data_IF_415290211406
#
_entry.id   IF_415290211406
#
_cell.length_a   1.000
_cell.length_b   1.000
_cell.length_c   1.000
_cell.angle_alpha   90.00
_cell.angle_beta   90.00
_cell.angle_gamma   90.00
#
_symmetry.space_group_name_H-M   'P 1'
#
loop_
_entity.id
_entity.type
_entity.pdbx_description
1 polymer ?
#
# COMPACT_ATOMS: atom_id res chain seq x y z
N UNK A 1 -2.67 29.36 -14.08
CA UNK A 1 -2.92 29.43 -12.59
C UNK A 1 -3.61 27.82 -12.39
N UNK A 2 -2.79 27.29 -11.31
CA UNK A 2 -3.34 26.23 -10.88
C UNK A 2 -4.65 26.02 -10.76
N UNK A 3 -4.71 25.00 -11.35
CA UNK A 3 -6.81 24.99 -11.32
C UNK A 3 -6.44 24.35 -9.28
N UNK A 4 -8.12 24.57 -9.17
CA UNK A 4 -8.43 23.99 -8.25
C UNK A 4 -8.53 22.38 -7.95
N UNK A 5 -8.17 21.56 -8.89
CA UNK A 5 -7.85 20.26 -8.97
C UNK A 5 -6.36 19.85 -8.86
N UNK A 6 -5.46 20.56 -9.34
CA UNK A 6 -3.77 20.26 -8.81
C UNK A 6 -3.33 20.83 -7.91
N UNK A 7 -4.35 21.51 -6.94
CA UNK A 7 -4.18 21.68 -5.28
C UNK A 7 -4.72 20.63 -4.73
N UNK A 8 -5.95 20.11 -5.39
CA UNK A 8 -6.40 18.84 -4.26
C UNK A 8 -5.35 17.26 -4.61
N UNK A 9 -4.92 17.48 -6.23
CA UNK A 9 -4.16 16.21 -6.70
C UNK A 9 -2.93 16.57 -5.62
N UNK A 10 -2.06 17.90 -5.65
CA UNK A 10 -0.79 17.16 -4.92
C UNK A 10 -1.13 17.23 -3.34
N UNK A 11 -1.95 17.81 -2.71
CA UNK A 11 -2.56 17.44 -1.08
C UNK A 11 -2.84 15.99 -0.95
N UNK A 12 -3.60 15.24 -1.61
CA UNK A 12 -3.96 13.89 -1.56
C UNK A 12 -2.49 12.93 -1.96
N UNK A 13 -1.50 13.12 -3.30
CA UNK A 13 -0.68 12.73 -3.47
C UNK A 13 0.30 12.65 -1.83
N UNK A 14 0.61 13.85 -1.38
CA UNK A 14 1.32 14.03 -0.03
C UNK A 14 0.63 13.02 1.11
N UNK A 15 -0.70 13.17 1.16
CA UNK A 15 -1.45 12.02 2.31
C UNK A 15 -1.16 10.68 1.50
N UNK A 16 -1.04 10.18 0.76
CA UNK A 16 -0.84 9.15 0.32
C UNK A 16 0.20 8.36 1.05
N UNK A 17 1.38 9.45 1.02
CA UNK A 17 2.86 9.23 0.86
C UNK A 17 3.34 9.37 2.30
N UNK A 18 2.47 10.01 3.08
CA UNK A 18 2.18 9.78 4.32
C UNK A 18 2.12 8.21 5.01
N UNK A 19 1.02 8.35 4.47
CA UNK A 19 0.29 6.87 4.87
C UNK A 19 0.90 5.51 4.18
N UNK A 20 1.82 5.50 3.52
CA UNK A 20 2.72 4.56 2.90
C UNK A 20 3.92 4.05 4.14
N UNK A 21 4.56 5.74 4.46
CA UNK A 21 5.21 5.72 5.97
C UNK A 21 5.14 4.83 7.07
N UNK A 22 3.06 5.51 7.31
CA UNK A 22 3.04 4.73 8.34
C UNK A 22 2.43 3.35 8.41
N UNK A 23 2.19 3.13 7.14
CA UNK A 23 1.93 1.58 7.24
C UNK A 23 3.49 1.09 6.99
N UNK A 24 4.79 1.29 6.71
CA UNK A 24 5.96 0.67 6.61
C UNK A 24 6.23 0.59 8.35
N UNK A 25 6.13 1.82 8.62
CA UNK A 25 6.61 2.25 10.41
C UNK A 25 5.21 0.87 11.10
N UNK A 26 4.13 0.79 10.88
CA UNK A 26 3.19 -0.20 11.27
C UNK A 26 3.51 -1.34 11.75
N UNK A 27 4.25 -1.77 10.52
CA UNK A 27 5.14 -2.84 10.06
C UNK A 27 5.48 -3.32 10.89
N UNK A 28 6.78 -2.69 10.76
CA UNK A 28 8.26 -2.63 11.54
C UNK A 28 7.82 -2.64 13.09
N UNK A 29 6.59 -1.99 13.46
CA UNK A 29 5.97 -1.72 14.42
C UNK A 29 5.85 -3.24 15.40
N UNK A 30 4.80 -3.93 14.53
CA UNK A 30 4.17 -5.05 14.79
C UNK A 30 5.18 -6.22 14.79
N UNK A 31 6.26 -6.15 14.41
CA UNK A 31 7.27 -7.31 13.84
C UNK A 31 8.19 -7.14 15.34
N UNK A 32 8.65 -5.76 15.75
CA UNK A 32 9.58 -5.95 16.72
C UNK A 32 8.54 -5.95 18.45
N UNK A 33 7.48 -5.65 18.27
CA UNK A 33 6.32 -5.80 19.81
C UNK A 33 5.16 -7.05 19.32
N UNK A 34 5.68 -8.23 18.91
CA UNK A 34 4.91 -9.10 18.33
C UNK A 34 3.97 -9.51 19.41
N UNK A 35 2.71 -9.60 19.19
CA UNK A 35 1.65 -10.45 20.17
C UNK A 35 1.50 -8.94 21.60
N UNK A 36 1.35 -7.87 21.62
CA UNK A 36 0.84 -7.02 22.31
C UNK A 36 -0.39 -6.35 21.02
N UNK A 37 -1.17 -6.11 21.43
CA UNK A 37 -2.75 -5.84 21.24
C UNK A 37 -2.51 -3.99 21.00
N UNK A 38 -1.84 -3.46 19.61
CA UNK A 38 -1.24 -2.51 19.69
C UNK A 38 -2.32 -1.74 18.39
N UNK A 39 -2.45 -0.76 18.31
CA UNK A 39 -2.46 -0.20 16.77
C UNK A 39 -2.22 -0.77 16.05
N UNK A 40 -0.81 -1.28 15.95
CA UNK A 40 -0.76 -1.87 14.59
C UNK A 40 -0.24 -2.97 14.17
N UNK A 41 -1.62 -4.04 15.26
CA UNK A 41 -1.99 -5.56 15.17
C UNK A 41 -2.50 -5.57 13.87
N UNK A 42 -2.02 -6.48 13.72
CA UNK A 42 -2.53 -7.13 12.20
C UNK A 42 -2.45 -6.49 10.78
N UNK A 43 -1.72 -5.65 10.86
CA UNK A 43 -1.08 -4.99 9.76
C UNK A 43 -0.48 -5.97 8.80
N UNK A 44 0.64 -6.94 9.06
CA UNK A 44 1.16 -7.66 8.55
C UNK A 44 0.33 -8.98 8.30
N UNK A 45 -0.47 -9.33 9.03
CA UNK A 45 -1.29 -10.21 8.80
C UNK A 45 -2.69 -9.66 7.38
N UNK A 46 -3.47 -8.16 7.23
CA UNK A 46 -3.27 -7.70 6.51
C UNK A 46 -2.95 -7.61 4.54
N UNK A 47 -1.88 -7.20 5.04
CA UNK A 47 -1.12 -7.22 3.79
C UNK A 47 -0.24 -8.77 3.11
N UNK A 48 -0.17 -9.81 4.40
CA UNK A 48 -0.35 -11.02 3.32
C UNK A 48 -1.39 -11.67 3.23
N UNK A 49 -2.48 -11.18 3.50
CA UNK A 49 -3.82 -11.63 3.39
C UNK A 49 -4.16 -10.99 1.58
N UNK A 50 -3.70 -9.38 1.26
CA UNK A 50 -3.75 -9.52 -0.06
C UNK A 50 -2.89 -9.38 -1.01
N UNK A 51 -1.25 -10.11 -0.54
CA UNK A 51 -0.94 -11.24 -1.47
C UNK A 51 -1.46 -12.29 -1.66
N UNK A 52 -2.18 -12.66 -0.71
CA UNK A 52 -2.71 -14.31 -1.15
C UNK A 52 -3.84 -14.16 -2.08
N UNK A 53 -4.93 -13.22 -2.16
CA UNK A 53 -5.44 -13.05 -3.27
C UNK A 53 -4.80 -13.01 -4.37
N UNK A 54 -4.30 -12.22 -4.53
CA UNK A 54 -3.25 -12.15 -5.79
C UNK A 54 -2.45 -13.64 -6.02
N UNK A 55 -2.26 -14.31 -4.78
CA UNK A 55 -1.27 -15.93 -5.07
C UNK A 55 -2.48 -17.02 -5.65
N UNK A 56 -3.60 -16.86 -5.35
CA UNK A 56 -4.59 -18.03 -5.28
C UNK A 56 -5.21 -17.95 -6.75
N UNK A 57 -5.62 -16.92 -7.51
CA UNK A 57 -5.55 -16.82 -8.89
C UNK A 57 -4.05 -18.06 -9.65
N UNK A 58 -3.00 -18.18 -8.73
CA UNK A 58 -1.83 -18.86 -9.89
C UNK A 58 -1.21 -18.00 -10.87
N UNK A 59 -1.17 -18.17 -11.50
CA UNK A 59 -1.04 -17.85 -13.22
C UNK A 59 -1.70 -16.60 -13.49
N UNK A 60 -2.71 -16.93 -13.04
CA UNK A 60 -3.44 -15.21 -13.91
C UNK A 60 -3.21 -14.20 -12.62
N UNK A 61 -2.82 -14.63 -11.64
CA UNK A 61 -2.98 -13.48 -10.39
C UNK A 61 -2.06 -13.14 -10.35
N UNK A 62 -0.96 -13.52 -10.55
CA UNK A 62 0.49 -12.71 -10.97
C UNK A 62 0.39 -12.03 -12.02
N UNK A 63 -0.40 -12.51 -13.24
CA UNK A 63 -0.49 -11.95 -14.44
C UNK A 63 -1.14 -10.24 -14.08
N UNK A 64 -2.17 -10.51 -13.16
CA UNK A 64 -2.78 -9.31 -12.77
C UNK A 64 -2.15 -8.60 -12.14
N UNK A 65 -1.24 -9.30 -10.70
CA UNK A 65 -0.51 -8.06 -10.42
C UNK A 65 0.70 -7.25 -11.04
N UNK A 66 1.30 -8.14 -12.08
CA UNK A 66 2.06 -7.27 -12.87
C UNK A 66 1.41 -6.14 -13.88
N UNK A 67 0.24 -5.99 -14.29
CA UNK A 67 -0.50 -5.40 -14.59
C UNK A 67 -0.70 -3.93 -13.80
N UNK A 68 -1.05 -4.56 -12.23
CA UNK A 68 -1.66 -3.05 -11.61
C UNK A 68 0.19 -2.43 -11.26
N UNK A 69 0.68 -3.12 -11.07
CA UNK A 69 2.38 -2.54 -11.11
C UNK A 69 2.94 -1.98 -12.39
N UNK A 70 2.25 -2.06 -13.42
CA UNK A 70 3.00 -1.80 -14.68
C UNK A 70 1.84 -0.13 -14.94
N UNK A 71 0.39 -0.11 -14.54
CA UNK A 71 -0.03 0.88 -14.44
C UNK A 71 0.49 2.02 -13.41
N UNK A 72 0.41 1.49 -12.42
CA UNK A 72 1.35 2.32 -11.15
C UNK A 72 2.87 3.24 -11.71
N UNK A 73 3.24 2.46 -12.56
CA UNK A 73 5.19 2.70 -12.60
C UNK A 73 4.52 3.99 -13.71
N UNK A 74 3.96 3.37 -14.72
CA UNK A 74 3.72 4.74 -15.64
C UNK A 74 2.80 6.15 -15.11
N UNK A 75 2.57 6.30 -13.94
CA UNK A 75 1.89 7.46 -13.20
C UNK A 75 3.06 8.31 -12.54
N UNK A 76 4.29 7.92 -11.95
CA UNK A 76 5.66 8.33 -11.83
C UNK A 76 6.45 8.38 -12.25
N UNK A 77 6.23 8.43 -13.75
CA UNK A 77 6.93 8.63 -14.68
C UNK A 77 6.08 9.82 -15.41
#
# INVERSE_FOLDING_TARGET
>A
MKNALDTIKAWAWGFIDLMLIFIAVGVLAQVIWAGNDNFFSGMVGRLTGLITEFSAGGFVGLIALVIVLSLFNRRTA
#
